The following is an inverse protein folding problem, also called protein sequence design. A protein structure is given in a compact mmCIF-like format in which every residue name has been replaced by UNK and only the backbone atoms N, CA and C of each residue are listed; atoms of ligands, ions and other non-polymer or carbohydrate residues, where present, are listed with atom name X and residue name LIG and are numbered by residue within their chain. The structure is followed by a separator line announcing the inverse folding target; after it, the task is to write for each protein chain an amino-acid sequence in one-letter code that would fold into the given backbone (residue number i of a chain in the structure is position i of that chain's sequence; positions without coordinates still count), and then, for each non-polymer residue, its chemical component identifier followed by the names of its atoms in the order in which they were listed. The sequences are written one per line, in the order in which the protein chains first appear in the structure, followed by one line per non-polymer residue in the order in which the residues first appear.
data_IF_853006536582
#
_entry.id   IF_853006536582
#
_cell.length_a   1.000
_cell.length_b   1.000
_cell.length_c   1.000
_cell.angle_alpha   90.00
_cell.angle_beta   90.00
_cell.angle_gamma   90.00
#
_symmetry.space_group_name_H-M   'P 1'
#
loop_
_entity.id
_entity.type
_entity.pdbx_description
1 polymer ?
#
# COMPACT_ATOMS: atom_id res chain seq x y z
N UNK A 1 -17.96 2.00 -8.29
CA UNK A 1 -16.69 2.47 -7.37
C UNK A 1 -16.98 1.58 -6.40
N UNK A 2 -16.08 0.54 -5.94
CA UNK A 2 -15.96 -0.16 -4.52
C UNK A 2 -15.02 1.17 -3.61
N UNK A 3 -15.48 1.44 -2.46
CA UNK A 3 -15.05 2.15 -1.73
C UNK A 3 -14.13 1.10 -0.63
N UNK A 4 -12.73 1.32 -0.61
CA UNK A 4 -11.98 0.26 -0.04
C UNK A 4 -12.18 0.68 1.69
N UNK A 5 -12.59 -0.04 2.30
CA UNK A 5 -12.14 0.42 3.66
C UNK A 5 -11.45 0.66 4.44
N UNK A 6 -11.26 2.06 4.74
CA UNK A 6 -10.76 2.98 5.63
C UNK A 6 -10.42 2.62 6.85
N UNK A 7 -9.45 1.54 6.26
CA UNK A 7 -8.67 0.90 7.92
C UNK A 7 -7.30 1.35 8.71
N UNK A 8 -6.84 2.42 7.69
CA UNK A 8 -5.44 2.87 8.28
C UNK A 8 -5.41 3.16 9.82
N UNK A 9 -4.49 3.41 10.17
CA UNK A 9 -4.41 3.28 11.72
C UNK A 9 -3.68 4.78 11.61
N UNK A 10 -3.19 5.47 10.69
CA UNK A 10 -2.85 6.68 10.38
C UNK A 10 -4.18 7.87 10.61
N UNK A 11 -5.47 7.41 10.07
CA UNK A 11 -6.25 8.29 10.35
C UNK A 11 -6.92 8.43 11.73
N UNK A 12 -7.06 7.47 12.12
CA UNK A 12 -7.00 7.58 14.16
C UNK A 12 -6.04 8.71 14.85
N UNK A 13 -4.53 9.14 13.96
CA UNK A 13 -3.57 9.99 14.49
C UNK A 13 -3.71 11.16 13.82
N UNK A 14 -4.46 11.57 13.31
CA UNK A 14 -4.55 12.92 12.05
C UNK A 14 -2.90 12.64 11.32
N UNK A 15 -2.74 12.04 10.66
CA UNK A 15 -1.48 11.83 10.23
C UNK A 15 -1.72 11.35 8.67
N UNK A 16 -1.25 11.97 7.55
CA UNK A 16 -1.71 11.06 5.88
C UNK A 16 -2.01 10.01 5.86
N UNK A 17 -3.17 9.85 4.97
CA UNK A 17 -2.90 8.53 5.22
C UNK A 17 -2.64 8.31 3.79
N UNK A 18 -3.34 6.57 3.04
CA UNK A 18 -2.92 6.24 1.75
C UNK A 18 -3.80 7.54 0.86
N UNK A 19 -4.98 7.87 0.87
CA UNK A 19 -5.86 8.87 0.39
C UNK A 19 -5.13 9.86 -0.13
N UNK A 20 -4.25 10.32 0.49
CA UNK A 20 -3.48 11.75 0.59
C UNK A 20 -2.14 11.66 -0.13
N UNK A 21 -2.18 10.37 -0.75
CA UNK A 21 -0.92 9.88 -1.59
C UNK A 21 -1.67 9.40 -3.27
N UNK A 22 -1.47 10.55 -4.00
CA UNK A 22 -1.99 10.21 -5.40
C UNK A 22 -1.22 9.31 -6.12
N UNK A 23 -1.63 8.00 -6.61
CA UNK A 23 -1.22 7.37 -7.74
C UNK A 23 -1.12 7.02 -9.02
N UNK A 24 0.32 7.54 -9.44
CA UNK A 24 0.23 7.68 -10.71
C UNK A 24 0.65 6.09 -11.60
N UNK A 25 -0.86 5.71 -12.41
CA UNK A 25 -0.74 4.38 -12.82
C UNK A 25 0.74 4.51 -14.05
N UNK A 26 0.26 5.50 -14.93
CA UNK A 26 1.87 5.24 -15.47
C UNK A 26 2.92 5.03 -15.68
N UNK A 27 3.04 5.70 -14.11
CA UNK A 27 4.91 5.43 -13.22
C UNK A 27 4.55 4.47 -12.80
N UNK A 28 3.68 3.91 -12.45
CA UNK A 28 3.63 2.84 -11.32
C UNK A 28 4.51 3.61 -10.19
N UNK A 29 3.93 4.69 -9.73
CA UNK A 29 4.17 5.56 -8.56
C UNK A 29 3.59 6.53 -7.57
N UNK A 30 4.00 6.86 -6.50
CA UNK A 30 2.95 7.42 -5.84
C UNK A 30 3.57 8.99 -5.63
N UNK A 31 2.72 9.80 -5.67
CA UNK A 31 3.18 11.88 -5.41
C UNK A 31 1.88 11.91 -4.04
N UNK A 32 3.27 12.11 -3.06
CA UNK A 32 3.04 12.62 -2.05
C UNK A 32 2.23 14.22 -1.55
N UNK A 33 1.85 14.36 -0.67
CA UNK A 33 1.31 16.01 -0.48
C UNK A 33 2.38 17.04 -0.54
N UNK A 34 3.69 16.58 -0.04
CA UNK A 34 4.89 17.40 -0.31
C UNK A 34 5.40 17.31 -1.22
N UNK A 35 4.65 16.87 -2.76
CA UNK A 35 5.45 17.27 -4.30
C UNK A 35 5.89 16.21 -4.23
N UNK A 36 7.22 15.12 -3.61
CA UNK A 36 7.58 14.09 -3.70
C UNK A 36 6.56 12.69 -4.23
N UNK A 37 8.08 12.09 -4.96
CA UNK A 37 7.51 10.93 -5.98
C UNK A 37 7.97 9.62 -4.72
N UNK A 38 7.28 8.56 -4.74
CA UNK A 38 7.18 7.34 -3.82
C UNK A 38 7.67 6.75 -5.47
N UNK A 39 8.44 5.63 -5.26
CA UNK A 39 8.97 4.56 -6.08
C UNK A 39 8.58 2.88 -5.67
N UNK A 40 8.15 2.44 -6.50
CA UNK A 40 8.78 0.88 -6.22
C UNK A 40 9.82 0.49 -5.84
N UNK A 41 10.12 -0.25 -4.67
CA UNK A 41 10.95 -0.69 -3.99
C UNK A 41 10.94 -2.56 -4.17
N UNK A 42 10.00 -2.60 -3.33
CA UNK A 42 10.11 -4.70 -3.87
C UNK A 42 8.78 -4.71 -3.45
N UNK A 43 8.37 -6.26 -4.05
CA UNK A 43 7.06 -6.73 -3.86
C UNK A 43 7.47 -7.70 -2.75
N UNK A 44 6.64 -8.32 -1.53
CA UNK A 44 6.42 -9.65 -0.54
C UNK A 44 4.90 -10.48 -0.61
N UNK A 45 5.03 -11.62 -0.12
CA UNK A 45 3.71 -11.99 0.05
C UNK A 45 3.35 -11.96 1.27
N UNK A 46 2.75 -11.18 1.86
CA UNK A 46 2.24 -11.61 3.39
C UNK A 46 0.92 -12.13 3.59
N UNK A 47 0.59 -13.07 4.22
CA UNK A 47 -0.86 -13.80 4.61
C UNK A 47 -1.54 -13.58 2.68
N UNK A 48 -0.07 -14.98 2.00
CA UNK A 48 -0.74 -15.01 0.62
C UNK A 48 -1.49 -14.06 0.25
N UNK A 49 -1.11 -13.12 0.44
CA UNK A 49 -1.42 -11.87 -0.61
C UNK A 49 -0.55 -11.21 -1.02
N UNK A 50 -0.19 -11.38 -2.38
CA UNK A 50 1.02 -9.68 -3.10
C UNK A 50 1.02 -8.84 -3.13
N UNK A 51 2.04 -8.13 -1.66
CA UNK A 51 2.04 -6.61 -1.66
C UNK A 51 2.95 -5.68 -2.18
N UNK A 52 2.57 -4.64 -3.23
CA UNK A 52 3.82 -4.07 -3.27
C UNK A 52 4.16 -2.69 -2.09
N UNK A 53 5.52 -2.37 -1.91
CA UNK A 53 6.43 -1.84 -1.18
C UNK A 53 6.37 0.02 -1.86
N UNK A 54 6.04 0.99 -1.97
CA UNK A 54 6.69 1.81 -2.55
C UNK A 54 7.29 2.92 -1.40
N UNK A 55 8.49 3.83 -1.74
CA UNK A 55 9.04 4.60 -0.69
C UNK A 55 9.45 5.54 -1.41
N UNK A 56 9.92 6.43 -0.59
CA UNK A 56 11.20 7.56 -1.19
C UNK A 56 11.67 7.92 -0.06
N UNK A 57 13.38 8.54 -0.26
CA UNK A 57 14.46 8.83 0.58
C UNK A 57 14.10 10.12 0.85
N UNK A 58 13.77 10.68 0.14
CA UNK A 58 13.73 12.38 0.42
C UNK A 58 12.49 12.55 1.37
N UNK A 59 12.10 11.59 2.05
CA UNK A 59 11.20 11.80 3.23
C UNK A 59 12.23 12.06 4.36
N UNK A 60 13.37 11.66 4.25
CA UNK A 60 14.56 12.13 5.44
C UNK A 60 14.60 13.70 5.55
N UNK A 61 14.16 14.43 4.48
CA UNK A 61 14.77 15.85 4.81
C UNK A 61 12.81 16.44 4.96
N UNK A 62 12.44 15.53 4.62
CA UNK A 62 10.78 16.26 4.36
C UNK A 62 10.19 17.18 5.42
N UNK A 63 9.92 18.11 5.34
CA UNK A 63 9.13 19.11 6.44
C UNK A 63 7.74 18.59 6.70
N UNK A 64 6.86 17.69 6.05
CA UNK A 64 5.51 17.56 6.85
C UNK A 64 5.92 16.14 7.00
N UNK A 65 7.00 15.54 7.57
CA UNK A 65 7.43 14.01 7.87
C UNK A 65 7.24 14.12 9.21
N UNK A 66 6.95 14.94 10.11
CA UNK A 66 6.19 14.64 11.37
C UNK A 66 4.50 14.86 10.84
N UNK A 67 4.06 14.58 10.18
CA UNK A 67 2.33 14.70 9.79
C UNK A 67 2.03 13.18 9.18
N UNK A 68 3.29 12.94 8.26
CA UNK A 68 3.43 12.04 7.30
C UNK A 68 3.66 10.86 8.02
N UNK A 69 4.41 10.38 8.76
CA UNK A 69 4.56 9.22 9.38
C UNK A 69 5.64 9.20 10.93
N UNK A 70 4.80 8.49 11.77
CA UNK A 70 5.96 8.53 13.10
C UNK A 70 7.02 7.30 12.52
N UNK A 71 7.14 7.04 11.77
CA UNK A 71 8.55 5.89 11.27
C UNK A 71 9.68 7.16 11.37
N UNK A 72 10.87 6.70 12.32
CA UNK A 72 12.33 7.97 11.54
C UNK A 72 12.61 7.61 10.51
N UNK A 73 12.55 6.66 9.61
CA UNK A 73 13.06 6.19 8.30
C UNK A 73 12.27 6.88 7.07
N UNK A 74 10.96 6.40 6.96
CA UNK A 74 10.10 6.53 5.74
C UNK A 74 8.91 6.73 5.66
N UNK A 75 7.66 7.38 4.89
CA UNK A 75 6.35 6.41 4.75
C UNK A 75 6.84 5.41 3.72
N UNK A 76 6.23 4.42 4.16
CA UNK A 76 5.92 3.41 2.90
C UNK A 76 4.42 3.47 3.11
N UNK A 77 4.27 3.25 1.40
CA UNK A 77 3.36 2.79 1.30
C UNK A 77 2.84 1.32 0.82
N UNK A 78 1.60 0.26 1.06
CA UNK A 78 1.22 -0.58 0.25
C UNK A 78 0.65 -0.66 -0.67
N UNK A 79 0.65 -1.27 -1.48
CA UNK A 79 -0.48 -1.94 -2.76
C UNK A 79 -0.85 -3.42 -2.88
N UNK A 80 -2.09 -3.75 -2.99
CA UNK A 80 -2.25 -5.24 -3.20
C UNK A 80 -2.12 -5.29 -4.48
N UNK A 81 -1.61 -6.66 -5.12
CA UNK A 81 -0.92 -6.30 -6.44
C UNK A 81 -2.06 -6.98 -7.29
N UNK A 82 -2.83 -7.75 -6.92
CA UNK A 82 -3.73 -9.23 -7.65
C UNK A 82 -5.02 -9.46 -7.00
N UNK A 83 -6.36 -8.89 -7.15
CA UNK A 83 -7.93 -9.79 -7.03
C UNK A 83 -7.91 -10.82 -8.11
N UNK A 84 -7.06 -11.09 -9.13
CA UNK A 84 -7.91 -12.19 -9.81
C UNK A 84 -6.80 -13.82 -9.50
N UNK A 85 -6.02 -13.64 -8.93
CA UNK A 85 -5.23 -14.69 -8.08
C UNK A 85 -6.14 -15.36 -6.82
N UNK A 86 -7.27 -14.43 -6.31
CA UNK A 86 -7.70 -15.14 -4.92
C UNK A 86 -8.99 -15.57 -5.66
N UNK A 87 -9.75 -15.64 -6.85
CA UNK A 87 -11.13 -15.90 -7.32
C UNK A 87 -9.80 -17.09 -8.07
N UNK A 88 -8.77 -17.22 -8.54
CA UNK A 88 -8.27 -18.75 -8.80
C UNK A 88 -8.15 -19.63 -7.67
N UNK A 89 -7.80 -18.94 -6.71
CA UNK A 89 -7.41 -20.19 -5.27
C UNK A 89 -8.33 -20.50 -5.04
N UNK A 90 -9.48 -19.72 -4.39
CA UNK A 90 -11.08 -19.67 -4.21
C UNK A 90 -11.72 -21.14 -4.97
N UNK A 91 -11.73 -21.20 -6.39
CA UNK A 91 -11.82 -22.32 -6.96
C UNK A 91 -11.49 -23.58 -6.82
N UNK A 92 -10.02 -23.42 -6.41
CA UNK A 92 -9.03 -24.27 -6.20
C UNK A 92 -9.14 -25.20 -4.94
N UNK A 93 -9.77 -24.20 -3.72
CA UNK A 93 -10.59 -24.81 -2.30
C UNK A 93 -11.89 -25.17 -2.29
N UNK A 94 -12.91 -24.65 -3.98
CA UNK A 94 -14.31 -25.60 -3.74
C UNK A 94 -13.45 -26.82 -4.44
N UNK A 95 -12.59 -27.33 -5.06
CA UNK A 95 -12.88 -28.42 -5.94
C UNK A 95 -11.94 -29.74 -5.21
N UNK A 96 -11.33 -29.63 -3.72
CA UNK A 96 -11.36 -30.54 -3.12
C UNK A 96 -11.79 -30.10 -1.87
N UNK A 97 -12.90 -30.53 -1.03
CA UNK A 97 -13.55 -30.25 -0.18
C UNK A 97 -13.09 -31.91 0.71
N UNK A 98 -11.91 -32.32 0.25
CA UNK A 98 -11.97 -34.01 1.22
C UNK A 98 -10.40 -33.76 2.26
N UNK A 99 -10.34 -32.59 2.57
CA UNK A 99 -9.03 -32.60 3.32
C UNK A 99 -9.18 -31.30 4.63
N UNK A 100 -10.13 -32.05 5.36
CA UNK A 100 -10.59 -31.34 6.75
C UNK A 100 -11.62 -32.53 7.20
#
# INVERSE_FOLDING_TARGET
MVPRPRTSANAKHGLFTKDDFAYDAAGDRYQCPAGEILTYRFSTVEQGRGMRYYSTPACGRCALKSRCTRSHQSRRITRWVNEPVLEAMEQRLKAQPELY
#
